data_IF_341770130001
#
_entry.id   IF_341770130001
#
_cell.length_a   1.000
_cell.length_b   1.000
_cell.length_c   1.000
_cell.angle_alpha   90.00
_cell.angle_beta   90.00
_cell.angle_gamma   90.00
#
_symmetry.space_group_name_H-M   'P 1'
#
loop_
_entity.id
_entity.type
_entity.pdbx_description
1 polymer ?
#
# COMPACT_ATOMS: atom_id res chain seq x y z
N UNK A 1 20.36 -2.03 -1.89
CA UNK A 1 21.60 -1.39 -0.75
C UNK A 1 22.11 -2.62 -0.64
N UNK A 2 23.70 -2.75 -1.57
CA UNK A 2 24.58 -3.84 -0.87
C UNK A 2 25.51 -3.21 -0.62
N UNK A 3 26.00 -3.14 1.17
CA UNK A 3 27.22 -2.35 1.86
C UNK A 3 27.75 -3.76 2.11
N UNK A 4 29.13 -3.27 2.85
CA UNK A 4 30.15 -4.23 3.20
C UNK A 4 30.69 -3.22 4.47
N UNK A 5 30.57 -3.89 5.51
CA UNK A 5 30.54 -3.23 7.00
C UNK A 5 32.11 -3.88 7.52
N UNK A 6 32.85 -2.73 7.87
CA UNK A 6 34.21 -3.29 8.63
C UNK A 6 34.43 -2.73 9.86
N UNK A 7 35.25 -2.88 10.52
CA UNK A 7 35.20 -2.04 12.09
C UNK A 7 35.96 -0.90 11.80
N UNK A 8 36.17 -0.16 10.64
CA UNK A 8 36.69 0.89 10.61
C UNK A 8 36.05 1.78 8.96
N UNK A 9 35.16 1.40 8.65
CA UNK A 9 34.30 1.71 6.97
C UNK A 9 33.60 1.01 7.23
N UNK A 10 32.81 1.70 6.00
CA UNK A 10 31.38 1.08 5.45
C UNK A 10 31.44 1.13 3.96
N UNK A 11 31.11 0.17 3.33
CA UNK A 11 31.40 0.33 1.93
C UNK A 11 30.24 -0.15 1.17
N UNK A 12 29.64 1.38 0.71
CA UNK A 12 28.57 0.91 -0.18
C UNK A 12 28.35 0.42 -1.73
N UNK A 13 27.98 -0.76 -2.38
CA UNK A 13 28.44 -1.07 -3.47
C UNK A 13 27.67 -0.95 -4.23
N UNK A 14 26.10 -0.31 -4.33
CA UNK A 14 25.10 -0.20 -4.99
C UNK A 14 24.96 1.32 -4.71
N UNK A 15 25.27 2.18 -5.92
CA UNK A 15 24.84 3.71 -5.37
C UNK A 15 24.04 4.40 -6.75
N UNK A 16 23.19 3.33 -7.64
CA UNK A 16 22.71 3.46 -8.32
C UNK A 16 21.28 4.28 -8.30
N UNK A 17 20.55 4.30 -6.95
CA UNK A 17 19.45 4.65 -6.95
C UNK A 17 19.60 6.43 -5.86
N UNK A 18 18.81 7.11 -6.74
CA UNK A 18 19.10 9.04 -6.58
C UNK A 18 18.77 9.04 -5.31
N UNK A 19 17.81 8.40 -4.90
CA UNK A 19 17.49 8.23 -2.90
C UNK A 19 18.25 8.20 -2.03
N UNK A 20 19.10 6.82 -2.88
CA UNK A 20 20.42 6.78 -2.55
C UNK A 20 21.67 7.57 -1.77
N UNK A 21 21.71 7.97 -3.00
CA UNK A 21 22.62 9.20 -2.85
C UNK A 21 22.42 10.77 -1.83
N UNK A 22 20.94 10.79 -2.35
CA UNK A 22 20.59 12.28 -0.76
C UNK A 22 20.94 11.52 0.22
N UNK A 23 20.33 10.53 0.86
CA UNK A 23 20.83 9.63 2.69
C UNK A 23 22.06 9.23 2.53
N UNK A 24 23.05 9.07 1.93
CA UNK A 24 24.35 8.66 1.94
C UNK A 24 25.54 10.03 2.18
N UNK A 25 25.13 11.30 1.23
CA UNK A 25 25.84 12.02 1.42
C UNK A 25 25.10 13.13 2.64
N UNK A 26 23.96 13.36 3.33
CA UNK A 26 23.08 13.77 3.67
C UNK A 26 23.20 13.49 5.33
N UNK A 27 22.54 12.13 5.44
CA UNK A 27 22.28 11.76 6.73
C UNK A 27 22.96 10.48 7.20
N UNK A 28 24.04 10.09 6.40
CA UNK A 28 24.76 9.00 6.81
C UNK A 28 25.89 9.26 7.65
N UNK A 29 26.77 10.74 6.58
CA UNK A 29 27.78 10.95 7.81
C UNK A 29 27.21 11.60 9.02
N UNK A 30 26.47 12.09 9.49
CA UNK A 30 25.79 12.86 10.86
C UNK A 30 25.42 11.58 11.33
N UNK A 31 24.90 10.47 11.47
CA UNK A 31 24.20 8.95 11.59
C UNK A 31 25.71 8.45 12.44
N UNK A 32 26.51 8.63 11.49
CA UNK A 32 28.16 7.87 11.68
C UNK A 32 29.08 8.90 12.86
N UNK A 33 28.62 10.15 12.57
CA UNK A 33 29.35 10.92 13.38
C UNK A 33 29.36 10.81 14.41
N UNK A 34 28.19 10.45 15.34
CA UNK A 34 27.54 9.87 16.43
C UNK A 34 27.23 11.33 17.64
N UNK A 35 26.61 11.84 16.70
CA UNK A 35 26.03 13.67 17.51
C UNK A 35 24.25 13.20 17.94
N UNK A 36 24.37 12.02 17.83
CA UNK A 36 23.24 11.61 18.58
C UNK A 36 23.09 11.36 20.20
N UNK A 37 22.02 12.28 20.45
CA UNK A 37 21.41 12.63 21.73
C UNK A 37 21.61 11.51 23.06
N UNK A 38 21.88 10.58 22.97
CA UNK A 38 21.12 9.60 24.06
C UNK A 38 22.37 8.01 24.53
N UNK A 39 23.83 8.13 23.72
CA UNK A 39 24.82 7.26 24.11
C UNK A 39 25.64 7.76 25.10
N UNK A 40 25.71 7.74 26.42
CA UNK A 40 27.29 7.77 27.53
C UNK A 40 28.33 7.38 27.06
N UNK A 41 28.49 6.50 25.80
CA UNK A 41 29.84 6.11 25.70
C UNK A 41 29.65 6.23 23.81
N UNK A 42 30.78 6.04 23.11
CA UNK A 42 30.92 5.91 21.70
C UNK A 42 30.78 4.48 21.54
N UNK A 43 29.60 4.01 20.80
CA UNK A 43 29.32 3.10 20.66
C UNK A 43 30.34 2.57 19.33
N UNK A 44 30.56 1.31 18.96
CA UNK A 44 31.82 1.31 18.27
C UNK A 44 30.83 1.43 16.84
N UNK A 45 31.59 1.01 15.80
CA UNK A 45 31.30 1.94 14.51
C UNK A 45 30.59 1.31 13.58
N UNK A 46 30.06 -0.80 13.82
CA UNK A 46 29.59 -1.32 13.38
C UNK A 46 28.18 -1.18 13.86
N UNK A 47 27.93 -0.99 14.91
CA UNK A 47 26.20 -0.82 15.35
C UNK A 47 25.95 0.83 14.70
N UNK A 48 27.03 1.89 14.65
CA UNK A 48 26.51 2.87 13.97
C UNK A 48 26.17 2.49 12.81
N UNK A 49 26.91 2.10 11.94
CA UNK A 49 26.76 1.21 10.13
C UNK A 49 25.29 0.65 10.32
N UNK A 50 25.03 -0.50 11.03
CA UNK A 50 24.06 -1.40 10.88
C UNK A 50 22.90 -0.17 11.27
N UNK A 51 22.77 0.23 12.34
CA UNK A 51 21.85 1.37 12.83
C UNK A 51 21.24 2.38 11.35
N UNK A 52 22.33 2.62 10.91
CA UNK A 52 22.04 3.84 9.94
C UNK A 52 21.60 2.97 8.50
N UNK A 53 21.90 2.12 8.44
CA UNK A 53 21.07 0.84 7.25
C UNK A 53 20.09 0.57 7.27
N UNK A 54 19.55 0.28 9.09
CA UNK A 54 18.10 -0.30 9.02
C UNK A 54 17.44 1.18 9.28
N UNK A 55 17.95 2.46 9.62
CA UNK A 55 16.95 3.58 9.59
C UNK A 55 16.95 3.66 7.84
N UNK A 56 17.90 3.35 7.50
CA UNK A 56 17.28 3.85 6.05
C UNK A 56 16.48 2.98 5.52
N UNK A 57 16.33 1.83 5.45
CA UNK A 57 15.62 0.46 4.78
C UNK A 57 13.97 1.37 5.56
N UNK A 58 13.89 1.27 6.80
CA UNK A 58 12.47 1.72 7.11
C UNK A 58 12.05 2.90 7.05
N UNK A 59 13.24 4.02 6.63
CA UNK A 59 12.56 5.08 6.47
C UNK A 59 12.18 4.89 5.11
N UNK A 60 12.69 3.80 3.93
CA UNK A 60 12.75 3.99 2.51
C UNK A 60 11.15 3.06 2.46
N UNK A 61 10.63 2.31 3.42
CA UNK A 61 9.68 1.65 2.95
C UNK A 61 8.59 2.19 3.77
N UNK A 62 8.65 3.12 4.81
CA UNK A 62 7.72 3.91 5.07
C UNK A 62 7.41 5.14 3.95
N UNK A 63 8.37 5.76 3.50
CA UNK A 63 8.55 6.58 2.59
C UNK A 63 7.45 6.40 1.30
N UNK A 64 7.40 4.79 0.88
CA UNK A 64 6.97 3.99 0.53
C UNK A 64 5.21 3.68 0.68
N UNK A 65 4.98 3.72 1.72
CA UNK A 65 3.28 3.58 2.47
C UNK A 65 2.98 4.83 2.71
N UNK A 66 3.55 6.00 3.00
CA UNK A 66 3.09 7.19 3.16
C UNK A 66 2.79 8.22 1.61
N UNK A 67 3.19 7.54 0.65
CA UNK A 67 2.53 7.94 -0.68
C UNK A 67 1.37 7.11 -1.22
N UNK A 68 1.90 5.63 -0.48
CA UNK A 68 0.73 5.03 -1.34
C UNK A 68 -0.72 4.83 -0.40
N UNK A 69 -0.55 5.36 0.92
CA UNK A 69 -1.97 5.32 1.62
C UNK A 69 -2.93 6.16 1.00
N UNK A 70 -2.19 7.47 0.94
CA UNK A 70 -3.70 8.55 0.73
C UNK A 70 -3.97 8.56 -0.89
N UNK A 71 -3.36 8.07 -1.41
CA UNK A 71 -3.80 7.81 -3.05
C UNK A 71 -4.88 7.02 -2.36
N UNK A 72 -4.67 5.55 -1.87
CA UNK A 72 -5.74 4.21 -1.80
C UNK A 72 -6.71 4.75 -1.36
N UNK A 73 -6.66 6.08 0.27
CA UNK A 73 -7.51 6.46 0.47
C UNK A 73 -8.77 7.26 -0.34
N UNK A 74 -8.01 8.45 -0.97
CA UNK A 74 -8.87 9.31 -1.77
C UNK A 74 -9.42 8.52 -2.96
N UNK A 75 -9.08 7.58 -3.99
CA UNK A 75 -9.14 6.46 -4.83
C UNK A 75 -10.73 6.10 -4.16
N UNK A 76 -10.65 5.28 -2.83
CA UNK A 76 -11.64 4.43 -2.52
C UNK A 76 -12.92 5.13 -2.12
N UNK A 77 -12.61 6.58 -1.35
CA UNK A 77 -13.66 7.66 -1.34
C UNK A 77 -14.60 7.87 -2.63
N UNK A 78 -14.19 8.24 -3.51
CA UNK A 78 -14.00 8.50 -4.50
C UNK A 78 -14.66 7.57 -5.99
N UNK A 79 -15.05 6.19 -5.27
CA UNK A 79 -15.56 4.88 -5.72
C UNK A 79 -16.73 4.66 -5.00
N UNK A 80 -16.64 4.73 -3.67
CA UNK A 80 -17.95 4.45 -2.45
C UNK A 80 -18.77 5.81 -2.26
N UNK A 81 -18.45 6.89 -2.98
CA UNK A 81 -19.31 7.69 -2.67
C UNK A 81 -20.71 7.09 -3.93
N UNK A 82 -21.96 7.07 -3.39
CA UNK A 82 -23.15 6.72 -4.28
C UNK A 82 -23.28 7.93 -5.04
N UNK A 83 -22.87 9.02 -4.91
CA UNK A 83 -23.22 9.98 -5.55
C UNK A 83 -23.22 10.71 -6.87
N UNK A 84 -21.48 9.76 -7.04
CA UNK A 84 -20.85 9.89 -7.88
C UNK A 84 -21.21 8.95 -9.20
N UNK A 85 -22.55 8.56 -9.93
CA UNK A 85 -22.58 7.97 -10.89
C UNK A 85 -22.57 7.06 -11.69
N UNK A 86 -21.17 7.54 -12.25
CA UNK A 86 -20.34 6.70 -12.89
C UNK A 86 -19.21 6.65 -11.96
N UNK A 87 -18.82 5.46 -12.27
CA UNK A 87 -17.96 4.31 -11.65
C UNK A 87 -16.95 4.65 -12.95
N UNK A 88 -15.88 5.55 -12.83
CA UNK A 88 -15.11 5.41 -13.93
C UNK A 88 -14.30 4.28 -13.33
N UNK A 89 -13.84 3.94 -15.05
CA UNK A 89 -13.25 2.46 -15.46
C UNK A 89 -11.86 2.74 -14.75
N UNK A 90 -11.32 4.04 -15.11
CA UNK A 90 -9.86 4.75 -14.80
C UNK A 90 -9.43 4.90 -13.44
N UNK A 91 -10.43 5.25 -12.44
CA UNK A 91 -10.33 5.05 -10.57
C UNK A 91 -10.39 3.81 -10.65
N UNK A 92 -11.10 3.15 -11.26
CA UNK A 92 -10.85 1.31 -10.82
C UNK A 92 -9.72 0.84 -11.16
N UNK A 93 -8.75 1.22 -12.45
CA UNK A 93 -7.69 1.02 -13.00
C UNK A 93 -6.51 1.86 -11.81
N UNK A 94 -6.67 2.79 -11.41
CA UNK A 94 -5.79 3.25 -10.49
C UNK A 94 -5.94 2.54 -9.18
N UNK A 95 -6.62 2.03 -8.72
CA UNK A 95 -6.91 0.99 -6.96
C UNK A 95 -6.55 -0.50 -7.59
N UNK A 96 -6.93 -0.67 -8.85
CA UNK A 96 -6.05 -2.12 -9.25
C UNK A 96 -4.54 -1.70 -8.68
N UNK A 97 -3.65 -0.70 -9.47
CA UNK A 97 -2.52 -0.51 -9.88
C UNK A 97 -1.74 0.03 -8.35
N UNK A 98 -2.56 0.86 -7.24
CA UNK A 98 -1.93 0.85 -6.49
C UNK A 98 -1.84 -0.02 -5.10
N UNK A 99 -3.12 -1.31 -5.82
CA UNK A 99 -3.07 -2.49 -4.50
C UNK A 99 -1.63 -3.52 -4.95
N UNK A 100 -1.40 -3.59 -6.64
CA UNK A 100 -0.45 -4.09 -6.52
C UNK A 100 0.58 -3.66 -6.12
N UNK A 101 0.87 -2.09 -6.45
CA UNK A 101 2.45 -1.95 -5.29
C UNK A 101 2.06 -1.76 -4.08
N UNK A 102 1.14 -1.80 -3.06
CA UNK A 102 0.62 -2.11 -1.92
C UNK A 102 1.33 -3.63 -1.55
N UNK A 103 1.10 -4.67 -2.53
CA UNK A 103 1.17 -6.09 -2.28
C UNK A 103 3.00 -6.17 -2.61
N UNK A 104 3.71 -5.57 -3.28
CA UNK A 104 4.82 -5.32 -3.90
C UNK A 104 5.31 -5.01 -2.35
N UNK A 105 5.07 -3.68 -1.68
CA UNK A 105 5.59 -3.16 -0.68
C UNK A 105 4.97 -3.89 0.91
N UNK A 106 4.11 -4.60 0.48
CA UNK A 106 4.02 -5.70 1.86
C UNK A 106 5.12 -6.97 1.61
N UNK A 107 5.41 -7.52 0.51
CA UNK A 107 6.47 -8.28 0.08
C UNK A 107 7.54 -7.61 0.99
N UNK A 108 8.29 -6.61 0.51
CA UNK A 108 9.40 -5.93 0.89
C UNK A 108 9.42 -6.11 2.18
N UNK A 109 8.39 -5.87 3.15
CA UNK A 109 8.31 -5.39 4.44
C UNK A 109 8.52 -6.96 4.88
N UNK A 110 7.85 -7.96 4.34
CA UNK A 110 7.98 -9.29 4.72
C UNK A 110 9.48 -10.18 4.64
N UNK A 111 10.16 -9.67 3.42
CA UNK A 111 11.71 -10.41 3.57
C UNK A 111 11.82 -9.30 4.39
N UNK A 112 12.23 -8.32 4.50
CA UNK A 112 12.95 -7.13 5.48
C UNK A 112 13.13 -8.07 6.94
N UNK A 113 11.51 -8.12 7.48
CA UNK A 113 11.50 -9.02 8.55
C UNK A 113 11.93 -10.00 8.91
N UNK A 114 11.48 -11.48 8.02
CA UNK A 114 12.48 -12.30 7.84
C UNK A 114 13.88 -12.79 7.93
N UNK A 115 14.56 -11.73 7.47
CA UNK A 115 15.79 -11.57 7.52
C UNK A 115 16.10 -11.03 8.80
N UNK A 116 15.61 -10.40 9.53
CA UNK A 116 15.64 -9.78 10.47
C UNK A 116 15.75 -10.92 11.70
N UNK A 117 14.65 -11.11 11.82
CA UNK A 117 14.73 -12.73 12.15
C UNK A 117 15.34 -14.26 12.30
N UNK A 118 15.97 -14.50 10.97
CA UNK A 118 16.94 -15.49 10.60
C UNK A 118 18.57 -14.84 11.66
N UNK A 119 18.50 -13.64 11.50
CA UNK A 119 19.52 -13.17 12.45
C UNK A 119 19.65 -13.00 14.07
N UNK A 120 18.22 -12.42 14.25
CA UNK A 120 17.92 -12.71 15.70
C UNK A 120 17.60 -14.23 16.19
N UNK A 121 17.19 -15.17 15.79
CA UNK A 121 17.52 -16.32 15.79
C UNK A 121 18.64 -17.00 16.51
N UNK A 122 19.80 -16.47 15.67
CA UNK A 122 20.84 -17.48 15.21
C UNK A 122 22.16 -16.63 16.26
N UNK A 123 22.33 -16.71 17.96
CA UNK A 123 23.25 -15.91 18.42
C UNK A 123 24.94 -16.08 18.07
N UNK A 124 25.13 -16.71 16.92
CA UNK A 124 26.62 -17.07 16.47
C UNK A 124 26.21 -15.28 15.39
N UNK A 125 25.22 -15.44 14.83
CA UNK A 125 25.47 -14.52 13.56
C UNK A 125 25.79 -12.74 14.81
N UNK A 126 24.31 -12.88 15.52
CA UNK A 126 24.61 -11.92 16.67
C UNK A 126 25.97 -11.63 17.30
N UNK A 127 26.88 -12.46 17.51
CA UNK A 127 28.47 -12.40 17.45
C UNK A 127 29.37 -11.66 16.41
N UNK A 128 28.93 -12.09 15.35
CA UNK A 128 29.97 -12.40 14.12
C UNK A 128 29.38 -10.83 13.74
N UNK A 129 28.64 -10.03 14.08
CA UNK A 129 28.52 -8.71 13.69
C UNK A 129 29.24 -8.21 14.77
N UNK A 130 29.45 -8.55 15.87
CA UNK A 130 30.09 -7.44 17.02
C UNK A 130 31.48 -7.24 16.48
N UNK A 131 32.32 -7.16 15.14
CA UNK A 131 33.13 -7.08 15.01
C UNK A 131 34.55 -6.05 15.72
N UNK A 132 34.16 -5.57 16.72
CA UNK A 132 34.94 -4.95 18.18
C UNK A 132 35.61 -6.17 18.70
N UNK A 133 34.80 -6.94 18.84
CA UNK A 133 34.94 -7.96 20.25
C UNK A 133 36.18 -9.24 19.09
N UNK A 134 36.49 -9.02 17.89
CA UNK A 134 37.70 -9.58 17.12
C UNK A 134 38.97 -8.68 17.08
N UNK A 135 38.51 -7.44 16.96
CA UNK A 135 39.59 -6.46 16.78
C UNK A 135 40.35 -5.87 18.27
N UNK A 136 39.76 -5.97 19.42
CA UNK A 136 40.61 -5.72 20.51
C UNK A 136 39.81 -6.25 21.66
N UNK A 137 40.92 -7.46 22.10
CA UNK A 137 40.55 -8.50 22.96
C UNK A 137 40.39 -7.29 24.44
N UNK A 138 41.22 -6.45 24.42
CA UNK A 138 40.55 -5.35 26.05
C UNK A 138 39.84 -4.21 26.02
N UNK A 139 39.30 -4.44 25.28
CA UNK A 139 37.36 -3.83 25.40
C UNK A 139 36.65 -4.48 25.91
N UNK A 140 36.75 -6.12 25.43
CA UNK A 140 35.89 -6.92 26.37
C UNK A 140 35.71 -7.15 27.66
N UNK A 141 37.30 -6.72 28.35
CA UNK A 141 38.00 -6.81 30.22
C UNK A 141 37.09 -5.01 30.27
N UNK A 142 36.66 -4.52 29.56
CA UNK A 142 36.11 -2.94 29.78
C UNK A 142 34.71 -2.56 30.05
N UNK A 143 34.02 -3.74 29.57
CA UNK A 143 32.23 -4.68 29.49
C UNK A 143 32.15 -4.58 31.10
N UNK A 144 32.76 -3.54 31.81
CA UNK A 144 32.53 -4.02 33.39
C UNK A 144 30.75 -3.53 33.80
N UNK A 145 29.68 -3.58 32.99
CA UNK A 145 28.62 -3.17 33.03
C UNK A 145 27.97 -4.15 32.85
N UNK A 146 28.42 -5.50 32.32
CA UNK A 146 27.31 -6.59 32.60
C UNK A 146 26.50 -7.18 31.12
N UNK A 147 26.38 -6.37 30.05
CA UNK A 147 25.39 -6.00 29.49
C UNK A 147 26.49 -7.10 28.40
N UNK A 148 26.50 -7.71 27.67
CA UNK A 148 27.43 -8.46 26.30
C UNK A 148 26.97 -7.59 25.33
N UNK A 149 28.08 -6.95 24.58
CA UNK A 149 27.85 -6.29 23.22
C UNK A 149 26.55 -6.93 22.39
N UNK A 150 26.72 -8.46 22.41
CA UNK A 150 25.78 -9.12 21.29
C UNK A 150 24.22 -9.31 22.23
N UNK A 151 24.33 -8.83 23.10
CA UNK A 151 22.73 -8.11 23.91
C UNK A 151 22.09 -7.03 23.51
N UNK A 152 23.34 -6.28 23.56
CA UNK A 152 23.16 -4.75 22.64
C UNK A 152 23.00 -4.78 21.36
N UNK A 153 23.51 -5.44 20.46
CA UNK A 153 23.46 -5.95 19.31
C UNK A 153 22.23 -6.55 19.04
N UNK A 154 21.53 -7.18 19.51
CA UNK A 154 20.24 -7.77 20.02
C UNK A 154 18.79 -6.59 20.23
N UNK A 155 18.74 -5.98 21.08
CA UNK A 155 18.23 -5.18 21.45
C UNK A 155 17.69 -3.98 20.29
N UNK A 156 18.90 -3.49 19.23
CA UNK A 156 19.05 -2.39 18.38
C UNK A 156 18.29 -3.19 17.21
N UNK A 157 18.21 -4.62 16.80
CA UNK A 157 17.91 -5.68 15.66
C UNK A 157 15.91 -5.36 16.29
N UNK A 158 16.28 -5.76 17.21
CA UNK A 158 14.89 -6.22 17.92
C UNK A 158 13.79 -4.49 17.77
N UNK A 159 14.52 -3.09 18.47
CA UNK A 159 13.76 -2.15 17.60
C UNK A 159 13.67 -1.91 16.62
N UNK A 160 14.33 -2.47 15.93
CA UNK A 160 13.91 -2.09 14.32
C UNK A 160 13.11 -3.05 13.94
N UNK A 161 13.31 -4.22 13.65
CA UNK A 161 12.29 -5.23 13.74
C UNK A 161 10.90 -4.77 14.25
N UNK A 162 10.99 -4.55 15.62
CA UNK A 162 9.33 -3.87 15.94
C UNK A 162 8.60 -2.58 14.86
N UNK A 163 9.68 -1.76 14.44
CA UNK A 163 9.35 -0.76 13.39
C UNK A 163 8.63 -1.63 12.07
N UNK A 164 9.52 -2.03 11.82
CA UNK A 164 8.95 -2.81 10.52
C UNK A 164 7.67 -3.92 11.06
N UNK A 165 7.25 -4.57 11.92
CA UNK A 165 6.51 -4.53 12.35
C UNK A 165 5.53 -4.19 12.29
N UNK A 166 5.02 -2.75 12.90
CA UNK A 166 4.25 -2.09 12.89
C UNK A 166 4.02 -1.19 11.27
N UNK A 167 4.97 -0.80 10.61
CA UNK A 167 4.36 -0.67 9.17
C UNK A 167 4.00 -1.65 8.61
N UNK A 168 4.32 -3.04 8.64
CA UNK A 168 3.55 -4.37 8.12
C UNK A 168 2.02 -4.24 8.44
N UNK A 169 1.64 -3.92 9.72
CA UNK A 169 -0.03 -3.87 10.32
C UNK A 169 -0.40 -2.63 9.73
N UNK A 170 0.42 -1.28 9.88
CA UNK A 170 -0.19 -0.76 8.39
C UNK A 170 -0.55 -0.79 7.30
N UNK A 171 0.60 -1.48 6.76
CA UNK A 171 0.46 -2.35 5.20
C UNK A 171 -0.73 -2.67 5.10
N UNK A 172 -1.50 -4.12 6.33
CA UNK A 172 -2.23 -4.94 6.21
C UNK A 172 -3.72 -4.14 6.53
N UNK A 173 -3.66 -3.13 7.50
CA UNK A 173 -4.86 -2.56 6.95
C UNK A 173 -5.78 -1.94 6.19
N UNK A 174 -4.50 -1.36 5.48
CA UNK A 174 -4.85 -0.76 4.38
C UNK A 174 -5.36 -1.74 2.99
N UNK A 175 -5.00 -2.89 2.97
CA UNK A 175 -4.88 -4.08 2.35
C UNK A 175 -6.44 -4.45 2.62
N UNK A 176 -6.73 -4.57 4.09
CA UNK A 176 -7.80 -4.70 4.28
C UNK A 176 -9.61 -4.24 3.93
N UNK A 177 -8.90 -2.85 4.17
CA UNK A 177 -9.78 -1.87 3.72
C UNK A 177 -10.12 -1.59 1.76
N UNK A 178 -8.94 -1.78 0.98
CA UNK A 178 -9.03 -2.00 -0.36
C UNK A 178 -10.29 -3.59 -0.43
N UNK A 179 -10.08 -4.52 0.07
CA UNK A 179 -10.56 -5.61 -0.25
C UNK A 179 -12.30 -5.69 0.50
N UNK A 180 -12.54 -4.81 1.26
CA UNK A 180 -13.88 -4.26 1.93
C UNK A 180 -14.10 -3.75 0.76
N UNK A 181 -13.63 -2.58 0.14
CA UNK A 181 -14.13 -1.82 -0.56
C UNK A 181 -14.60 -2.42 -1.95
N UNK A 182 -13.39 -2.78 -2.31
CA UNK A 182 -13.52 -3.93 -3.51
C UNK A 182 -15.21 -4.55 -3.87
N UNK A 183 -15.33 -5.13 -2.40
CA UNK A 183 -16.94 -5.69 -2.28
C UNK A 183 -18.29 -4.38 -2.40
N UNK A 184 -17.83 -3.66 -2.20
CA UNK A 184 -18.80 -2.61 -2.58
C UNK A 184 -19.08 -2.15 -3.54
N UNK A 185 -17.88 -1.58 -4.27
CA UNK A 185 -17.70 -0.66 -5.36
C UNK A 185 -18.72 -2.07 -6.78
N UNK A 186 -18.12 -3.36 -5.91
CA UNK A 186 -18.46 -4.51 -7.39
C UNK A 186 -20.11 -4.65 -7.06
N UNK A 187 -20.33 -4.02 -5.96
CA UNK A 187 -22.60 -4.29 -5.78
C UNK A 187 -22.93 -2.83 -6.19
N UNK A 188 -22.06 -1.97 -6.33
CA UNK A 188 -22.89 -0.59 -7.00
C UNK A 188 -22.39 -0.76 -8.47
N UNK A 189 -21.51 -1.20 -9.01
CA UNK A 189 -21.87 -1.56 -10.67
C UNK A 189 -22.79 -2.19 -11.23
N UNK A 190 -22.91 -3.47 -9.91
CA UNK A 190 -24.33 -4.39 -10.33
C UNK A 190 -25.94 -3.41 -9.74
N UNK A 191 -25.57 -2.47 -9.13
CA UNK A 191 -26.99 -2.05 -8.93
C UNK A 191 -27.05 -1.20 -10.51
N UNK A 192 -25.58 -0.14 -10.68
CA UNK A 192 -25.93 0.31 -12.19
C UNK A 192 -26.58 -0.47 -13.54
N UNK A 193 -26.23 -1.58 -14.01
CA UNK A 193 -26.47 -2.44 -15.18
C UNK A 193 -28.20 -2.75 -14.56
N UNK A 194 -28.72 -3.01 -12.84
CA UNK A 194 -29.42 -3.16 -12.64
C UNK A 194 -30.74 -2.28 -12.93
N UNK A 195 -30.19 -0.89 -12.46
CA UNK A 195 -30.90 0.37 -12.80
C UNK A 195 -31.49 0.67 -14.76
N UNK A 196 -30.48 0.31 -15.26
CA UNK A 196 -30.33 0.14 -16.47
C UNK A 196 -31.15 -0.81 -17.52
N UNK A 197 -31.12 -2.02 -16.97
CA UNK A 197 -32.12 -2.69 -17.43
C UNK A 197 -33.55 -2.83 -16.92
N UNK A 198 -33.56 -2.02 -15.79
CA UNK A 198 -34.76 -1.48 -15.47
C UNK A 198 -35.53 -0.40 -16.06
N UNK A 199 -34.99 0.60 -16.73
CA UNK A 199 -35.02 1.64 -17.29
C UNK A 199 -34.89 0.87 -18.65
N UNK A 200 -34.47 0.44 -19.72
CA UNK A 200 -34.96 -0.66 -20.68
C UNK A 200 -36.23 -1.29 -20.70
N UNK A 201 -36.62 -2.09 -19.51
CA UNK A 201 -37.87 -2.82 -19.45
C UNK A 201 -39.14 -1.68 -19.75
N UNK A 202 -38.95 -0.37 -18.87
CA UNK A 202 -39.85 0.53 -18.79
C UNK A 202 -40.14 1.12 -20.34
N UNK A 203 -39.21 1.31 -20.76
CA UNK A 203 -39.18 2.12 -22.02
C UNK A 203 -39.34 1.27 -23.58
N UNK A 204 -39.26 -0.05 -23.24
CA UNK A 204 -40.02 -0.91 -23.81
C UNK A 204 -41.78 -1.46 -24.10
N UNK A 205 -41.95 -1.27 -22.04
CA UNK A 205 -43.52 -0.87 -22.08
C UNK A 205 -43.96 0.20 -22.45
N UNK A 206 -43.28 1.16 -22.60
CA UNK A 206 -43.72 2.46 -23.39
C UNK A 206 -44.06 2.17 -25.04
N UNK A 207 -42.94 2.04 -25.30
CA UNK A 207 -43.18 1.99 -26.75
C UNK A 207 -44.00 1.13 -27.37
N UNK A 208 -44.22 -0.26 -26.23
CA UNK A 208 -45.77 -1.46 -26.63
C UNK A 208 -46.43 -0.77 -26.74
N UNK A 209 -46.89 0.38 -25.45
CA UNK A 209 -48.10 0.82 -25.24
C UNK A 209 -48.23 1.98 -26.42
N UNK A 210 -47.41 2.76 -26.37
CA UNK A 210 -47.53 3.68 -27.75
C UNK A 210 -47.87 3.12 -28.98
N UNK A 211 -47.32 1.85 -29.09
CA UNK A 211 -47.28 1.06 -30.62
C UNK A 211 -49.35 0.32 -30.41
N UNK A 212 -49.65 0.61 -29.46
CA UNK A 212 -50.88 0.13 -29.73
C UNK A 212 -51.96 0.97 -30.15
N UNK A 213 -51.53 2.18 -29.37
CA UNK A 213 -52.58 3.20 -29.43
C UNK A 213 -52.28 4.09 -30.96
N UNK A 214 -50.93 4.00 -31.05
CA UNK A 214 -50.51 4.35 -32.42
C UNK A 214 -51.36 3.23 -33.69
N UNK A 215 -51.45 1.94 -33.37
CA UNK A 215 -52.33 1.32 -34.41
C UNK A 215 -54.16 1.66 -34.23
N UNK A 216 -54.46 1.98 -33.26
CA UNK A 216 -55.93 2.44 -33.18
C UNK A 216 -55.77 3.78 -33.79
N UNK A 217 -55.23 4.48 -33.30
CA UNK A 217 -55.11 6.24 -34.42
C UNK A 217 -54.80 5.86 -35.79
N UNK A 218 -54.55 5.01 -36.30
CA UNK A 218 -53.75 4.91 -37.88
C UNK A 218 -55.63 4.12 -37.92
N UNK A 219 -56.15 3.22 -37.49
CA UNK A 219 -57.17 2.42 -37.80
C UNK A 219 -58.31 3.25 -38.31
N UNK A 220 -58.17 4.48 -37.20
CA UNK A 220 -59.25 5.17 -37.33
C UNK A 220 -58.98 6.48 -38.42
N UNK A 221 -57.79 7.14 -38.13
CA UNK A 221 -57.54 8.12 -39.29
C UNK A 221 -56.89 7.50 -40.70
N UNK A 222 -57.28 6.33 -41.14
CA UNK A 222 -56.94 5.93 -42.37
C UNK A 222 -58.12 6.47 -43.58
N UNK A 223 -58.69 7.17 -44.39
CA UNK A 223 -59.08 7.31 -45.41
C UNK A 223 -60.05 6.32 -46.01
N UNK A 224 -60.57 5.16 -45.32
CA UNK A 224 -61.24 4.26 -45.68
C UNK A 224 -62.34 4.16 -44.93
N UNK A 225 -63.77 3.94 -45.95
CA UNK A 225 -65.12 4.14 -45.28
C UNK A 225 -65.36 2.83 -44.02
N UNK A 226 -65.39 3.52 -42.88
CA UNK A 226 -65.45 2.67 -41.82
C UNK A 226 -66.85 2.13 -41.88
N UNK A 227 -67.89 1.23 -41.63
CA UNK A 227 -68.66 0.68 -41.89
C UNK A 227 -69.18 0.99 -40.51
N UNK A 228 -68.92 1.64 -39.71
CA UNK A 228 -69.59 2.45 -38.02
C UNK A 228 -70.51 3.71 -38.92
N UNK A 229 -70.13 4.48 -39.88
CA UNK A 229 -70.56 5.63 -40.05
C UNK A 229 -72.17 5.64 -40.42
N UNK A 230 -72.79 4.05 -40.83
CA UNK A 230 -73.78 3.37 -41.44
C UNK A 230 -74.72 3.26 -40.36
N UNK A 231 -74.48 2.99 -38.76
CA UNK A 231 -75.26 2.99 -37.92
C UNK A 231 -75.79 4.66 -37.04
N UNK A 232 -77.21 4.49 -37.63
CA UNK A 232 -77.41 5.80 -36.88
C UNK A 232 -77.87 6.20 -35.30
N UNK A 233 -76.66 5.07 -34.56
CA UNK A 233 -77.19 5.15 -33.22
C UNK A 233 -76.15 5.40 -32.05
N UNK A 234 -74.52 5.84 -33.07
CA UNK A 234 -73.38 6.01 -32.39
C UNK A 234 -72.87 7.39 -32.37
N UNK A 235 -73.86 8.55 -32.38
CA UNK A 235 -73.36 9.76 -32.45
C UNK A 235 -74.80 10.70 -31.99
#
# INVERSE_FOLDING_TARGET
>A
LKAVITPECLLILDYRNLNLEQWLFRELPSQLAGEGQLVTYPLPFEFRAIEALLQYWISTLQGKLSILQPLILETLEALVDPKHSSVDRSKLHILLQNGKSLSELETDIKIFKESMLEILDEEELLEELCLTKWSDPQVFEKSSAGIDHAEEMELLLENYYRLAEDLSNATRELRVLIDDSQSIIFINLDSHRNVMMRLNLQLTMGTFSLSLFGLMGVAFGMNLESSLEEDHRVF
#
